data_IF_983549677930
#
_entry.id   IF_983549677930
#
_cell.length_a   1.000
_cell.length_b   1.000
_cell.length_c   1.000
_cell.angle_alpha   90.00
_cell.angle_beta   90.00
_cell.angle_gamma   90.00
#
_symmetry.space_group_name_H-M   'P 1'
#
loop_
_entity.id
_entity.type
_entity.pdbx_description
1 polymer ?
#
# COMPACT_ATOMS: atom_id res chain seq x y z
N UNK A 1 -17.44 6.84 16.47
CA UNK A 1 -18.86 7.45 15.43
C UNK A 1 -18.48 7.37 14.03
N UNK A 2 -18.19 6.50 12.89
CA UNK A 2 -17.77 7.09 11.40
C UNK A 2 -19.17 7.36 10.70
N UNK A 3 -19.04 8.21 9.62
CA UNK A 3 -19.89 8.39 8.82
C UNK A 3 -20.77 7.16 8.17
N UNK A 4 -21.94 7.02 8.03
CA UNK A 4 -22.57 5.70 7.82
C UNK A 4 -23.14 5.83 6.52
N UNK A 5 -23.01 7.15 6.07
CA UNK A 5 -23.37 7.15 4.65
C UNK A 5 -22.31 6.51 3.77
N UNK A 6 -20.83 6.68 4.03
CA UNK A 6 -19.47 6.26 3.07
C UNK A 6 -19.51 5.05 3.47
N UNK A 7 -19.90 4.39 4.87
CA UNK A 7 -19.95 2.87 4.67
C UNK A 7 -21.05 2.31 3.56
N UNK A 8 -22.20 2.88 3.51
CA UNK A 8 -23.46 2.39 2.74
C UNK A 8 -22.70 2.54 1.29
N UNK A 9 -22.04 3.49 0.74
CA UNK A 9 -21.72 3.68 -0.35
C UNK A 9 -20.57 2.93 -0.81
N UNK A 10 -19.46 2.19 -0.16
CA UNK A 10 -18.55 1.08 -0.25
C UNK A 10 -19.53 -0.04 -0.40
N UNK A 11 -20.38 -0.29 0.34
CA UNK A 11 -20.87 -1.47 0.51
C UNK A 11 -21.72 -2.19 -0.89
N UNK A 12 -22.08 -0.95 -1.69
CA UNK A 12 -22.74 -1.08 -2.41
C UNK A 12 -21.56 -1.73 -3.72
N UNK A 13 -20.62 -0.98 -3.99
CA UNK A 13 -19.38 -2.21 -4.54
C UNK A 13 -18.66 -3.19 -4.81
N UNK A 14 -18.56 -3.16 -3.01
CA UNK A 14 -18.76 -4.35 -2.06
C UNK A 14 -19.38 -5.42 -2.88
N UNK A 15 -20.49 -5.43 -2.62
CA UNK A 15 -21.63 -6.36 -2.55
C UNK A 15 -21.45 -7.04 -4.09
N UNK A 16 -21.50 -5.94 -4.98
CA UNK A 16 -21.24 -6.02 -6.89
C UNK A 16 -20.21 -6.59 -7.32
N UNK A 17 -19.22 -6.65 -6.61
CA UNK A 17 -17.80 -7.65 -6.85
C UNK A 17 -17.56 -8.66 -5.57
N UNK A 18 -18.68 -8.93 -4.64
CA UNK A 18 -18.50 -9.92 -3.38
C UNK A 18 -18.22 -11.53 -4.10
N UNK A 19 -18.74 -11.83 -4.76
CA UNK A 19 -18.98 -13.00 -5.45
C UNK A 19 -17.81 -13.69 -6.28
N UNK A 20 -17.51 -12.79 -7.36
CA UNK A 20 -17.06 -13.35 -8.15
C UNK A 20 -15.22 -12.76 -8.29
N UNK A 21 -14.97 -11.79 -7.18
CA UNK A 21 -13.80 -11.19 -7.18
C UNK A 21 -13.49 -11.18 -5.63
N UNK A 22 -14.04 -10.67 -4.82
CA UNK A 22 -13.88 -10.65 -3.41
C UNK A 22 -13.45 -11.98 -2.67
N UNK A 23 -14.61 -12.72 -3.18
CA UNK A 23 -15.18 -14.02 -2.02
C UNK A 23 -13.84 -15.26 -2.50
N UNK A 24 -13.38 -15.45 -4.27
CA UNK A 24 -12.64 -16.12 -4.65
C UNK A 24 -11.14 -16.06 -3.70
N UNK A 25 -10.76 -14.45 -3.62
CA UNK A 25 -9.59 -14.16 -3.03
C UNK A 25 -9.08 -13.98 -1.43
N UNK A 26 -10.77 -14.14 -1.02
CA UNK A 26 -10.69 -14.19 0.76
C UNK A 26 -11.24 -14.46 1.68
N UNK A 27 -11.76 -16.24 0.79
CA UNK A 27 -12.73 -16.66 1.62
C UNK A 27 -11.78 -17.99 2.51
N UNK A 28 -10.07 -18.00 1.67
CA UNK A 28 -9.21 -18.69 2.94
C UNK A 28 -9.34 -17.61 4.31
N UNK A 29 -9.82 -16.94 4.99
CA UNK A 29 -10.25 -16.69 6.02
C UNK A 29 -10.85 -17.26 7.32
N UNK A 30 -12.11 -17.96 6.33
CA UNK A 30 -12.72 -18.39 6.92
C UNK A 30 -12.42 -19.79 7.16
N UNK A 31 -11.71 -20.49 6.03
CA UNK A 31 -11.23 -21.80 5.92
C UNK A 31 -10.30 -21.50 6.92
N UNK A 32 -9.36 -20.41 7.34
CA UNK A 32 -8.33 -20.91 8.30
C UNK A 32 -8.98 -20.54 9.57
N UNK A 33 -9.86 -19.77 9.92
CA UNK A 33 -10.90 -19.73 11.55
C UNK A 33 -11.12 -21.56 11.57
N UNK A 34 -11.74 -22.20 11.14
CA UNK A 34 -12.28 -23.17 10.84
C UNK A 34 -11.76 -24.48 11.40
N UNK A 35 -10.20 -24.37 10.42
CA UNK A 35 -9.04 -25.29 10.28
C UNK A 35 -8.61 -25.34 11.56
N UNK A 36 -8.70 -24.14 12.26
CA UNK A 36 -7.65 -23.58 13.16
C UNK A 36 -8.64 -24.23 14.73
N UNK A 37 -9.69 -23.92 14.77
CA UNK A 37 -11.40 -24.50 15.47
C UNK A 37 -10.94 -26.09 15.42
N UNK A 38 -10.61 -26.33 14.66
CA UNK A 38 -11.14 -28.24 14.31
C UNK A 38 -10.00 -28.75 14.83
N UNK A 39 -8.45 -27.83 14.94
CA UNK A 39 -7.16 -28.38 15.48
C UNK A 39 -6.59 -27.87 16.41
N UNK A 40 -7.35 -27.19 17.52
CA UNK A 40 -6.31 -26.55 18.17
C UNK A 40 -6.93 -27.32 20.18
N UNK A 41 -5.53 -27.81 19.99
CA UNK A 41 -5.92 -27.95 21.53
C UNK A 41 -4.83 -27.68 22.26
N UNK A 42 -5.63 -26.45 23.44
CA UNK A 42 -4.25 -25.99 24.36
C UNK A 42 -3.44 -27.39 24.96
N UNK A 43 -3.83 -28.29 25.69
CA UNK A 43 -3.90 -29.66 26.45
C UNK A 43 -2.87 -30.87 25.65
N UNK A 44 -3.01 -30.55 24.67
CA UNK A 44 -2.23 -31.89 23.77
C UNK A 44 -0.59 -32.29 24.06
N UNK A 45 -0.78 -33.35 24.31
CA UNK A 45 0.75 -34.25 24.85
C UNK A 45 1.60 -33.27 24.09
N UNK A 46 1.79 -33.40 22.75
CA UNK A 46 2.60 -32.66 21.79
C UNK A 46 2.31 -31.34 20.98
N UNK A 47 2.26 -30.38 21.59
CA UNK A 47 2.01 -29.00 21.64
C UNK A 47 2.25 -28.24 20.54
N UNK A 48 3.73 -28.77 20.32
CA UNK A 48 4.82 -28.04 19.06
C UNK A 48 3.65 -28.37 17.44
N UNK A 49 3.58 -29.80 17.83
CA UNK A 49 3.12 -30.43 16.50
C UNK A 49 1.55 -29.98 16.27
N UNK A 50 0.49 -30.05 17.12
CA UNK A 50 -0.83 -29.09 17.74
C UNK A 50 -0.88 -27.95 17.00
N UNK A 51 0.20 -27.48 17.21
CA UNK A 51 -0.13 -25.58 16.93
C UNK A 51 0.72 -25.38 15.81
N UNK A 52 1.54 -25.80 14.81
CA UNK A 52 1.69 -26.18 13.69
C UNK A 52 0.69 -26.75 12.62
N UNK A 53 0.08 -27.74 13.33
CA UNK A 53 -1.00 -28.09 12.75
C UNK A 53 -2.23 -27.07 12.71
N UNK A 54 -2.50 -26.59 13.34
CA UNK A 54 -3.23 -25.64 13.83
C UNK A 54 -3.12 -24.05 12.70
N UNK A 55 -2.11 -23.56 12.78
CA UNK A 55 -1.87 -22.73 11.79
C UNK A 55 -1.58 -22.84 10.78
N UNK A 56 -1.96 -24.40 10.08
CA UNK A 56 -1.23 -24.78 8.41
C UNK A 56 -2.42 -23.76 7.47
N UNK A 57 -3.51 -23.46 7.54
CA UNK A 57 -4.30 -22.84 6.82
C UNK A 57 -4.39 -21.25 6.50
N UNK A 58 -3.45 -20.74 7.42
CA UNK A 58 -3.58 -19.23 7.86
C UNK A 58 -2.80 -18.23 6.70
N UNK A 59 -1.85 -19.02 5.41
CA UNK A 59 -1.56 -18.67 4.17
C UNK A 59 -0.67 -16.99 4.73
N UNK A 60 -0.97 -16.00 4.07
CA UNK A 60 -0.64 -14.56 3.88
C UNK A 60 -1.47 -14.11 5.19
N UNK A 61 -1.88 -14.64 5.97
CA UNK A 61 -2.19 -14.01 7.45
C UNK A 61 -0.97 -13.84 8.23
N UNK A 62 0.00 -14.95 8.12
CA UNK A 62 0.68 -15.19 9.39
C UNK A 62 2.10 -16.28 7.91
N UNK A 63 2.03 -15.76 7.04
CA UNK A 63 3.50 -16.04 6.21
C UNK A 63 3.56 -15.24 4.93
N UNK A 64 4.96 -14.23 4.50
CA UNK A 64 5.12 -13.99 3.62
C UNK A 64 6.78 -14.31 2.92
N UNK A 65 6.87 -13.71 1.70
CA UNK A 65 8.63 -13.94 1.60
C UNK A 65 9.11 -13.24 2.61
N UNK A 66 8.74 -12.07 3.46
CA UNK A 66 9.81 -11.26 3.97
C UNK A 66 9.09 -11.68 5.67
N UNK A 67 8.06 -12.15 6.06
CA UNK A 67 7.22 -11.88 7.51
C UNK A 67 6.78 -12.98 7.68
N UNK A 68 7.31 -13.91 8.80
CA UNK A 68 7.10 -15.78 8.43
C UNK A 68 6.31 -15.65 10.34
N UNK A 69 5.77 -15.19 10.61
CA UNK A 69 5.54 -15.37 12.63
C UNK A 69 4.92 -16.67 12.69
N UNK A 70 4.21 -16.88 11.76
CA UNK A 70 3.60 -18.96 12.04
C UNK A 70 4.80 -19.76 12.49
N UNK A 71 5.80 -19.47 11.19
CA UNK A 71 7.28 -20.45 11.33
C UNK A 71 7.88 -19.84 12.65
N UNK A 72 8.16 -18.62 12.99
CA UNK A 72 9.05 -18.52 13.92
C UNK A 72 8.15 -18.59 15.20
N UNK A 73 6.94 -18.53 15.76
CA UNK A 73 6.36 -19.00 16.88
C UNK A 73 6.40 -21.04 16.88
N UNK A 74 6.50 -21.52 15.86
CA UNK A 74 6.68 -23.18 15.79
C UNK A 74 7.67 -23.36 16.14
N UNK A 75 9.14 -22.62 15.53
CA UNK A 75 10.39 -22.98 16.05
C UNK A 75 10.41 -22.64 17.43
N UNK A 76 9.81 -21.71 18.17
CA UNK A 76 9.43 -21.53 19.63
C UNK A 76 9.10 -22.82 20.09
N UNK A 77 8.15 -23.11 19.60
CA UNK A 77 7.22 -24.24 20.02
C UNK A 77 8.18 -25.84 19.80
N UNK A 78 8.63 -25.50 19.30
CA UNK A 78 9.52 -26.96 18.97
C UNK A 78 10.61 -27.21 20.46
N UNK A 79 11.04 -25.82 20.41
CA UNK A 79 12.58 -25.76 21.31
C UNK A 79 12.05 -25.69 22.87
N UNK A 80 11.24 -24.82 23.12
CA UNK A 80 9.93 -24.27 24.11
C UNK A 80 8.50 -24.49 24.39
N UNK A 81 8.09 -25.70 24.66
CA UNK A 81 6.84 -25.97 24.07
C UNK A 81 5.80 -25.69 25.12
N UNK A 82 6.37 -25.57 26.42
CA UNK A 82 5.60 -25.36 27.33
C UNK A 82 5.78 -24.05 28.07
N UNK A 83 6.79 -23.04 27.43
CA UNK A 83 7.01 -21.63 26.94
C UNK A 83 5.83 -21.06 26.01
N UNK A 84 5.94 -21.61 25.14
CA UNK A 84 4.87 -20.91 23.84
C UNK A 84 3.34 -21.49 24.15
N UNK A 85 3.07 -22.46 24.91
CA UNK A 85 1.91 -23.22 25.32
C UNK A 85 1.09 -22.35 26.43
N UNK A 86 1.97 -21.58 27.31
CA UNK A 86 2.03 -20.69 28.35
C UNK A 86 1.50 -19.59 28.09
N UNK A 87 2.32 -18.96 27.15
CA UNK A 87 2.29 -17.90 26.19
C UNK A 87 0.20 -17.64 25.25
N UNK A 88 0.13 -19.00 24.26
CA UNK A 88 -1.20 -19.12 24.50
C UNK A 88 -2.21 -19.06 25.14
N UNK A 89 -2.27 -19.33 26.50
CA UNK A 89 -3.30 -19.78 27.55
C UNK A 89 -2.88 -18.03 28.19
N UNK A 90 -1.93 -17.22 28.36
CA UNK A 90 -2.06 -16.26 28.45
C UNK A 90 -2.81 -14.75 27.57
N UNK A 91 -2.79 -15.22 26.29
CA UNK A 91 -3.10 -14.51 25.14
C UNK A 91 -4.80 -14.47 25.39
N UNK A 92 -4.98 -15.94 26.03
CA UNK A 92 -6.44 -16.46 25.35
C UNK A 92 -7.48 -16.51 26.95
N UNK A 93 -6.73 -15.82 27.62
CA UNK A 93 -7.38 -15.59 29.05
C UNK A 93 -8.30 -14.28 29.11
N UNK A 94 -9.59 -14.35 29.03
CA UNK A 94 -10.60 -13.29 28.64
C UNK A 94 -10.69 -12.45 29.96
N UNK A 95 -9.92 -12.95 31.13
CA UNK A 95 -10.29 -11.79 32.10
C UNK A 95 -9.28 -10.90 32.38
N UNK A 96 -8.27 -10.84 30.85
CA UNK A 96 -7.26 -9.41 31.23
C UNK A 96 -7.43 -8.60 29.93
N UNK A 97 -7.21 -7.27 29.98
CA UNK A 97 -7.37 -6.54 29.15
C UNK A 97 -6.63 -7.22 27.77
N UNK A 98 -7.41 -6.89 26.49
CA UNK A 98 -6.75 -7.43 24.96
C UNK A 98 -5.21 -6.57 24.98
N UNK A 99 -5.12 -5.38 25.33
CA UNK A 99 -4.05 -4.91 25.36
C UNK A 99 -2.61 -5.30 26.14
N UNK A 100 -2.44 -5.73 27.23
CA UNK A 100 -1.95 -6.42 28.06
C UNK A 100 -1.51 -7.54 27.98
N UNK A 101 -2.42 -9.23 27.21
CA UNK A 101 -2.23 -9.44 26.76
C UNK A 101 -1.60 -9.92 25.35
N UNK A 102 -1.31 -9.06 24.54
CA UNK A 102 -0.76 -9.33 23.08
C UNK A 102 0.89 -8.40 23.79
N UNK A 103 0.90 -7.41 24.58
CA UNK A 103 2.17 -6.98 25.10
C UNK A 103 2.79 -8.15 26.11
N UNK A 104 2.42 -8.88 26.79
CA UNK A 104 2.71 -10.21 27.19
C UNK A 104 3.44 -10.80 26.16
N UNK A 105 2.40 -11.09 25.08
CA UNK A 105 3.07 -12.02 24.06
C UNK A 105 4.17 -11.87 23.43
N UNK A 106 4.39 -10.25 23.27
CA UNK A 106 5.49 -9.78 22.36
C UNK A 106 6.66 -9.98 23.25
N UNK A 107 6.83 -9.99 24.33
CA UNK A 107 7.64 -9.44 25.60
C UNK A 107 8.33 -11.43 25.61
N UNK A 108 7.17 -12.01 25.78
CA UNK A 108 7.86 -13.08 25.80
C UNK A 108 8.57 -13.70 24.77
N UNK A 109 7.83 -13.32 23.80
CA UNK A 109 8.24 -13.78 22.38
C UNK A 109 10.10 -12.76 22.03
N UNK A 110 10.41 -11.84 22.12
CA UNK A 110 11.23 -11.34 22.83
C UNK A 110 12.35 -12.00 22.99
N UNK A 111 12.08 -12.37 24.67
CA UNK A 111 13.36 -13.46 25.26
C UNK A 111 13.32 -14.77 24.61
N UNK A 112 11.58 -15.37 23.78
CA UNK A 112 12.51 -16.66 23.36
C UNK A 112 13.40 -16.38 21.63
N UNK A 113 13.49 -15.07 20.97
CA UNK A 113 14.13 -14.48 20.05
C UNK A 113 15.90 -15.08 20.61
N UNK A 114 16.18 -14.48 22.03
CA UNK A 114 17.10 -14.67 22.40
C UNK A 114 17.82 -15.39 22.33
N UNK A 115 16.50 -16.47 23.18
CA UNK A 115 17.62 -17.97 23.46
C UNK A 115 17.17 -18.93 22.56
N UNK A 116 16.59 -18.54 21.92
CA UNK A 116 16.23 -20.11 20.32
C UNK A 116 16.17 -19.19 18.65
N UNK A 117 16.40 -18.43 19.02
CA UNK A 117 16.30 -17.23 17.47
C UNK A 117 17.32 -17.92 16.41
N UNK A 118 18.50 -18.17 16.76
CA UNK A 118 19.57 -19.51 15.64
C UNK A 118 19.96 -17.91 15.10
N UNK A 119 20.10 -16.61 14.81
CA UNK A 119 20.54 -15.61 14.03
C UNK A 119 19.52 -14.85 13.64
N UNK A 120 18.12 -15.33 13.97
CA UNK A 120 16.84 -14.40 13.56
C UNK A 120 16.91 -13.09 13.97
N UNK A 121 17.11 -11.92 13.16
CA UNK A 121 16.97 -10.50 13.82
C UNK A 121 15.37 -10.22 14.31
N UNK A 122 14.70 -10.87 14.45
CA UNK A 122 13.06 -10.69 14.76
C UNK A 122 12.01 -11.73 14.51
N UNK A 123 11.19 -11.41 15.62
CA UNK A 123 10.15 -12.84 16.08
C UNK A 123 8.97 -12.49 15.29
N UNK A 124 8.79 -11.66 14.71
CA UNK A 124 7.69 -11.07 13.69
C UNK A 124 6.52 -11.63 14.46
N UNK A 125 6.18 -11.68 16.12
CA UNK A 125 4.75 -11.54 17.04
C UNK A 125 4.62 -10.28 17.44
N UNK A 126 3.61 -9.34 15.80
CA UNK A 126 3.56 -8.30 16.50
C UNK A 126 1.95 -8.00 16.64
N UNK A 127 1.60 -6.96 16.50
CA UNK A 127 0.27 -6.83 16.79
C UNK A 127 -1.20 -7.39 16.30
N UNK A 128 -0.75 -7.58 14.72
CA UNK A 128 -1.10 -8.14 13.42
C UNK A 128 -1.09 -9.63 14.02
N UNK A 129 0.01 -10.30 13.98
CA UNK A 129 0.08 -12.02 14.05
C UNK A 129 -0.82 -12.18 15.55
N UNK A 130 -0.10 -11.23 16.28
CA UNK A 130 -1.37 -11.90 17.94
C UNK A 130 -2.57 -11.80 17.70
N UNK A 131 -3.10 -10.68 17.13
CA UNK A 131 -4.48 -9.84 17.00
C UNK A 131 -4.82 -11.40 16.18
N UNK A 132 -4.29 -12.01 14.83
CA UNK A 132 -4.72 -13.38 14.23
C UNK A 132 -4.71 -14.18 15.04
N UNK A 133 -4.13 -14.64 16.41
CA UNK A 133 -4.52 -15.74 17.17
C UNK A 133 -5.42 -16.05 17.77
N UNK A 134 -5.82 -14.54 18.05
CA UNK A 134 -6.83 -14.35 19.54
C UNK A 134 -8.33 -13.98 18.22
N UNK A 135 -8.21 -13.91 16.96
CA UNK A 135 -9.44 -14.04 16.11
C UNK A 135 -9.24 -15.24 15.70
N UNK A 136 -8.51 -16.09 15.32
CA UNK A 136 -8.63 -17.40 14.93
C UNK A 136 -9.19 -18.12 16.43
N UNK A 137 -8.79 -17.98 17.71
CA UNK A 137 -9.56 -18.63 18.82
C UNK A 137 -10.95 -18.13 19.34
N UNK A 138 -10.79 -17.04 18.71
CA UNK A 138 -12.14 -16.23 19.35
C UNK A 138 -13.09 -15.17 18.55
N UNK A 139 -13.46 -16.29 17.47
CA UNK A 139 -13.78 -15.52 15.61
C UNK A 139 -15.02 -14.84 16.18
N UNK A 140 -15.90 -15.10 17.05
CA UNK A 140 -17.24 -14.38 17.15
C UNK A 140 -16.58 -13.17 17.96
N UNK A 141 -15.39 -12.58 18.46
CA UNK A 141 -15.62 -11.42 19.57
C UNK A 141 -14.34 -10.61 18.73
N UNK A 142 -12.81 -11.06 18.52
CA UNK A 142 -12.01 -10.47 18.23
C UNK A 142 -11.35 -10.21 16.60
N UNK A 143 -10.98 -9.26 16.02
CA UNK A 143 -10.72 -9.04 14.63
C UNK A 143 -8.98 -8.83 14.68
N UNK A 144 -8.53 -8.83 13.48
CA UNK A 144 -6.96 -8.64 12.95
C UNK A 144 -6.48 -6.92 13.15
N UNK A 145 -6.00 -6.70 13.73
CA UNK A 145 -5.21 -5.42 13.70
C UNK A 145 -4.52 -5.21 13.00
N UNK A 146 -4.49 -4.04 12.42
CA UNK A 146 -3.65 -3.80 11.25
C UNK A 146 -3.03 -2.44 11.55
N UNK A 147 -2.41 -1.72 11.57
CA UNK A 147 -2.21 0.08 11.98
C UNK A 147 -2.79 1.05 10.40
N UNK A 148 -1.85 0.26 9.62
CA UNK A 148 -2.06 0.69 7.85
C UNK A 148 -3.33 0.98 7.59
N UNK A 149 -4.49 -0.29 7.39
CA UNK A 149 -5.42 -0.44 6.89
C UNK A 149 -6.25 0.49 7.92
N UNK A 150 -6.11 0.37 9.42
CA UNK A 150 -7.12 1.45 10.24
C UNK A 150 -7.11 2.51 9.68
N UNK A 151 -5.75 3.24 9.56
CA UNK A 151 -5.91 4.65 9.02
C UNK A 151 -6.87 4.88 8.34
N UNK A 152 -6.76 4.16 7.08
CA UNK A 152 -7.47 4.16 5.96
C UNK A 152 -8.72 4.66 5.98
N UNK A 153 -9.06 3.40 6.51
CA UNK A 153 -10.87 3.37 6.96
C UNK A 153 -11.01 4.31 7.89
N UNK A 154 -10.40 4.57 9.00
CA UNK A 154 -10.38 6.15 9.78
C UNK A 154 -10.52 7.41 9.01
N UNK A 155 -10.03 7.11 8.29
CA UNK A 155 -10.00 8.88 6.74
C UNK A 155 -11.02 8.29 5.47
N UNK A 156 -11.11 7.36 5.07
CA UNK A 156 -12.20 7.03 4.17
C UNK A 156 -13.87 7.45 4.98
N UNK A 157 -13.95 6.65 5.81
CA UNK A 157 -15.49 6.62 6.54
C UNK A 157 -15.45 7.94 7.62
N UNK A 158 -14.57 8.74 7.12
CA UNK A 158 -14.79 10.23 8.36
C UNK A 158 -14.54 9.63 9.79
N UNK A 159 -14.34 8.56 10.64
CA UNK A 159 -14.41 8.43 11.70
C UNK A 159 -13.90 9.43 12.60
N UNK A 160 -14.39 9.19 13.83
CA UNK A 160 -13.87 10.39 14.85
C UNK A 160 -12.95 9.68 15.36
N UNK A 161 -12.53 8.46 15.35
CA UNK A 161 -11.08 7.38 16.26
C UNK A 161 -9.98 7.93 16.14
N UNK A 162 -9.73 8.35 16.60
CA UNK A 162 -8.23 8.78 16.72
C UNK A 162 -6.96 7.62 17.27
N UNK A 163 -6.21 7.44 15.92
CA UNK A 163 -4.92 6.58 16.17
C UNK A 163 -3.61 7.28 16.01
N UNK A 164 -2.90 6.57 17.21
CA UNK A 164 -1.53 7.70 17.14
C UNK A 164 -0.61 6.47 17.34
N UNK A 165 0.55 6.80 16.65
CA UNK A 165 1.95 5.74 16.81
C UNK A 165 2.70 6.16 18.38
N UNK A 166 2.81 5.01 18.67
CA UNK A 166 2.94 4.92 20.16
C UNK A 166 2.16 4.37 21.24
N UNK A 167 0.70 5.06 20.91
CA UNK A 167 -0.25 5.23 21.53
C UNK A 167 -1.12 3.45 21.69
N UNK A 168 -0.48 2.35 21.93
CA UNK A 168 -0.65 0.98 21.43
C UNK A 168 -1.69 0.69 22.33
N UNK A 169 -2.07 0.71 23.33
CA UNK A 169 -3.30 0.49 24.62
C UNK A 169 -4.44 1.25 23.84
N UNK A 170 -4.20 2.60 23.73
CA UNK A 170 -5.90 3.34 23.03
C UNK A 170 -5.58 3.09 21.74
N UNK A 171 -4.96 3.11 20.77
CA UNK A 171 -4.98 1.90 19.44
C UNK A 171 -5.76 1.02 19.29
N UNK A 172 -5.57 -0.10 20.57
CA UNK A 172 -6.40 -1.29 20.67
C UNK A 172 -7.82 -1.18 21.12
N UNK A 173 -8.08 -0.49 21.88
CA UNK A 173 -9.65 -0.09 22.59
C UNK A 173 -10.06 0.92 21.07
N UNK A 174 -9.53 1.89 20.37
CA UNK A 174 -10.51 2.28 19.35
C UNK A 174 -10.47 1.81 18.21
N UNK A 175 -9.44 0.71 18.33
CA UNK A 175 -9.89 -0.16 16.77
C UNK A 175 -11.25 -1.23 17.44
N UNK A 176 -10.76 -2.19 18.25
CA UNK A 176 -11.93 -2.69 18.92
C UNK A 176 -13.70 -1.78 18.59
N UNK A 177 -13.32 -0.63 18.96
CA UNK A 177 -14.59 0.19 18.92
C UNK A 177 -14.92 0.33 17.49
N UNK A 178 -13.96 0.69 16.81
CA UNK A 178 -14.18 0.94 15.36
C UNK A 178 -14.80 -0.17 14.53
N UNK A 179 -14.15 -1.26 14.47
CA UNK A 179 -14.77 -2.94 14.02
C UNK A 179 -15.91 -2.80 14.60
N UNK A 180 -16.41 -2.62 15.87
CA UNK A 180 -17.44 -3.22 16.29
C UNK A 180 -18.55 -2.17 16.22
N UNK A 181 -18.13 -1.25 16.39
CA UNK A 181 -19.46 -0.25 15.05
C UNK A 181 -19.63 -0.63 13.78
N UNK A 182 -18.49 -0.83 12.89
CA UNK A 182 -18.73 -1.39 11.28
C UNK A 182 -19.66 -2.55 11.47
N UNK A 183 -19.34 -3.92 12.02
CA UNK A 183 -20.13 -4.92 12.21
C UNK A 183 -21.42 -4.49 12.64
N UNK A 184 -22.03 -3.87 13.57
CA UNK A 184 -23.35 -3.53 14.05
C UNK A 184 -24.08 -3.00 12.97
N UNK A 185 -23.44 -2.08 11.41
CA UNK A 185 -23.99 -1.72 10.54
C UNK A 185 -24.00 -2.94 9.91
N UNK A 186 -22.82 -3.92 9.59
CA UNK A 186 -23.37 -4.94 8.60
C UNK A 186 -24.32 -6.11 9.00
N UNK A 187 -24.71 -6.29 10.17
CA UNK A 187 -25.68 -7.13 11.07
C UNK A 187 -26.87 -5.91 10.35
N UNK A 188 -26.69 -5.11 9.92
CA UNK A 188 -28.36 -4.70 9.27
C UNK A 188 -28.76 -5.10 8.07
N UNK A 189 -27.39 -4.82 7.11
CA UNK A 189 -27.62 -5.56 5.75
C UNK A 189 -27.89 -6.65 5.24
N UNK A 190 -29.34 -7.44 5.28
CA UNK A 190 -29.68 -8.58 5.35
C UNK A 190 -28.89 -9.00 3.41
N UNK A 191 -28.90 -8.13 2.74
CA UNK A 191 -28.56 -8.68 1.51
C UNK A 191 -27.09 -9.02 1.45
N UNK A 192 -26.11 -8.21 2.32
CA UNK A 192 -24.99 -9.05 2.44
C UNK A 192 -24.72 -9.93 3.59
N UNK A 193 -25.78 -10.38 4.34
CA UNK A 193 -25.34 -11.48 5.02
C UNK A 193 -25.56 -12.84 4.40
N UNK A 194 -27.03 -12.47 3.63
CA UNK A 194 -27.10 -13.50 2.38
C UNK A 194 -26.29 -13.69 1.27
N UNK A 195 -26.06 -12.53 0.91
CA UNK A 195 -24.57 -13.16 0.22
C UNK A 195 -23.49 -13.73 0.94
N UNK A 196 -23.18 -13.79 1.62
CA UNK A 196 -21.97 -14.62 2.36
C UNK A 196 -22.71 -15.90 2.86
N UNK A 197 -23.81 -16.10 3.47
CA UNK A 197 -24.49 -17.51 3.28
C UNK A 197 -24.59 -18.68 2.19
N UNK A 198 -24.52 -17.61 1.06
CA UNK A 198 -24.75 -17.94 -0.24
C UNK A 198 -23.38 -18.65 -0.75
N UNK A 199 -22.01 -18.09 -0.34
CA UNK A 199 -20.87 -18.63 -0.28
C UNK A 199 -20.12 -19.61 0.11
N UNK A 200 -20.87 -19.64 2.07
CA UNK A 200 -20.50 -20.34 2.81
C UNK A 200 -20.28 -21.44 2.24
N UNK A 201 -19.33 -22.68 2.56
CA UNK A 201 -19.32 -24.24 2.51
C UNK A 201 -18.79 -24.83 3.44
N UNK A 202 -19.25 -26.06 3.59
CA UNK A 202 -18.53 -26.87 5.16
C UNK A 202 -17.16 -26.29 5.30
N UNK A 203 -16.32 -26.29 4.24
CA UNK A 203 -14.74 -25.76 5.14
C UNK A 203 -14.89 -24.27 5.35
N UNK A 204 -15.91 -23.79 5.57
CA UNK A 204 -16.04 -22.33 5.68
C UNK A 204 -16.15 -22.32 7.13
N UNK A 205 -15.69 -21.60 7.81
CA UNK A 205 -16.31 -21.24 9.47
C UNK A 205 -17.92 -20.14 9.55
N UNK A 206 -19.14 -20.62 10.37
CA UNK A 206 -20.02 -19.80 9.67
C UNK A 206 -20.27 -18.40 9.89
N UNK A 207 -18.99 -17.62 10.55
CA UNK A 207 -19.00 -16.39 10.44
C UNK A 207 -20.37 -15.45 11.64
N UNK A 208 -21.29 -16.22 12.40
CA UNK A 208 -22.26 -15.68 12.96
C UNK A 208 -22.46 -14.21 13.54
N UNK A 209 -21.23 -13.58 14.14
CA UNK A 209 -21.03 -12.48 14.52
C UNK A 209 -20.77 -11.69 13.42
N UNK A 210 -20.48 -12.04 12.12
CA UNK A 210 -19.77 -11.43 10.76
C UNK A 210 -18.36 -11.19 11.28
N UNK A 211 -17.79 -11.27 12.38
CA UNK A 211 -16.09 -10.28 12.93
C UNK A 211 -15.54 -10.50 11.40
N UNK A 212 -15.00 -11.98 10.47
CA UNK A 212 -14.96 -12.69 9.66
C UNK A 212 -14.95 -11.23 8.55
N UNK A 213 -16.32 -11.11 8.15
CA UNK A 213 -17.01 -10.73 7.10
C UNK A 213 -16.09 -9.10 7.27
N UNK A 214 -16.36 -8.44 8.39
CA UNK A 214 -16.27 -7.35 8.94
C UNK A 214 -14.29 -7.27 8.70
N UNK A 215 -13.32 -7.65 9.21
CA UNK A 215 -12.25 -7.75 8.43
C UNK A 215 -11.87 -8.26 7.11
N UNK A 216 -12.84 -8.63 6.55
CA UNK A 216 -12.49 -8.72 4.95
C UNK A 216 -13.00 -7.23 4.36
N UNK A 217 -14.29 -6.57 5.07
CA UNK A 217 -15.10 -5.40 4.61
C UNK A 217 -13.76 -3.87 4.65
N UNK A 218 -12.88 -4.15 6.22
CA UNK A 218 -12.53 -3.12 6.22
C UNK A 218 -10.83 -3.50 5.57
N UNK A 219 -10.78 -4.47 4.88
CA UNK A 219 -9.51 -4.99 4.32
C UNK A 219 -9.92 -4.09 3.04
N UNK A 220 -11.01 -4.57 2.13
CA UNK A 220 -11.65 -3.89 1.27
C UNK A 220 -11.41 -2.46 1.13
N UNK A 221 -12.19 -1.91 2.10
CA UNK A 221 -11.67 -0.32 2.34
C UNK A 221 -10.72 0.35 2.55
N UNK A 222 -9.68 -0.33 2.63
CA UNK A 222 -8.28 -0.46 3.09
C UNK A 222 -7.89 0.13 1.79
N UNK A 223 -8.21 -1.02 0.78
CA UNK A 223 -7.55 -1.55 -0.92
C UNK A 223 -8.55 -0.27 -2.04
N UNK A 224 -9.56 -0.23 -1.12
CA UNK A 224 -10.50 0.87 -2.58
C UNK A 224 -9.64 2.04 -2.34
N UNK A 225 -8.91 2.77 -3.16
CA UNK A 225 -8.47 3.39 -3.69
C UNK A 225 -9.70 4.16 -4.55
N UNK A 226 -9.18 5.32 -3.84
CA UNK A 226 -11.13 6.60 -4.30
C UNK A 226 -11.42 5.82 -5.77
N UNK A 227 -12.08 4.82 -5.80
CA UNK A 227 -13.29 4.56 -6.42
C UNK A 227 -14.28 5.61 -6.34
N UNK A 228 -14.20 6.97 -7.26
CA UNK A 228 -14.57 7.50 -7.86
C UNK A 228 -14.55 6.85 -9.10
N UNK A 229 -15.47 6.65 -9.50
CA UNK A 229 -15.77 6.14 -11.34
C UNK A 229 -14.83 6.29 -11.86
N UNK A 230 -14.29 5.24 -12.93
CA UNK A 230 -13.12 5.23 -13.61
C UNK A 230 -13.27 6.01 -14.98
N UNK A 231 -13.89 6.56 -14.82
CA UNK A 231 -14.21 7.58 -16.06
C UNK A 231 -13.86 9.29 -15.40
N UNK A 232 -13.70 9.87 -14.80
CA UNK A 232 -13.71 11.16 -14.67
C UNK A 232 -12.06 11.34 -14.66
N UNK A 233 -11.64 12.53 -15.23
CA UNK A 233 -10.52 13.08 -15.45
C UNK A 233 -10.20 13.89 -14.40
N UNK A 234 -9.00 13.80 -13.69
CA UNK A 234 -9.11 14.84 -12.54
C UNK A 234 -7.22 15.80 -12.63
N UNK A 235 -7.43 16.75 -11.95
CA UNK A 235 -8.45 17.51 -11.26
C UNK A 235 -9.46 17.91 -12.40
N UNK A 236 -10.42 18.17 -11.30
CA UNK A 236 -11.43 18.77 -12.12
C UNK A 236 -11.84 20.42 -11.96
N UNK A 237 -11.15 20.70 -10.60
CA UNK A 237 -11.76 22.44 -10.02
C UNK A 237 -10.03 22.98 -10.32
N UNK A 238 -9.42 22.13 -11.35
CA UNK A 238 -8.21 23.23 -11.64
C UNK A 238 -7.63 23.50 -12.78
N UNK A 239 -7.79 24.72 -13.15
CA UNK A 239 -6.92 24.78 -14.28
C UNK A 239 -5.67 25.95 -14.52
N UNK A 240 -4.80 25.95 -15.09
CA UNK A 240 -3.55 27.17 -14.99
C UNK A 240 -3.49 28.35 -15.41
N UNK A 241 -4.92 28.34 -15.72
CA UNK A 241 -5.13 29.92 -16.47
C UNK A 241 -4.70 30.31 -17.64
N UNK A 242 -3.33 28.89 -18.40
CA UNK A 242 -2.82 29.56 -19.47
C UNK A 242 -3.84 29.45 -20.77
N UNK A 243 -3.62 30.43 -21.46
CA UNK A 243 -4.40 30.69 -22.68
C UNK A 243 -3.43 29.54 -23.77
N UNK A 244 -3.62 29.26 -24.80
CA UNK A 244 -3.28 28.77 -26.23
C UNK A 244 -1.98 29.60 -26.20
N UNK A 245 -1.96 30.71 -26.48
CA UNK A 245 -1.04 31.84 -27.08
C UNK A 245 -0.15 31.83 -26.01
N UNK A 246 -0.36 31.58 -24.65
CA UNK A 246 0.68 31.88 -23.48
C UNK A 246 1.37 30.22 -23.40
N UNK A 247 0.63 29.54 -24.08
CA UNK A 247 1.40 27.82 -24.37
C UNK A 247 2.44 28.29 -25.34
N UNK A 248 2.07 28.75 -26.86
CA UNK A 248 2.60 28.88 -27.54
C UNK A 248 4.37 29.55 -27.32
N UNK A 249 4.33 30.60 -26.33
CA UNK A 249 5.01 31.27 -26.25
C UNK A 249 6.05 30.45 -25.15
N UNK A 250 5.21 29.78 -24.55
CA UNK A 250 6.24 29.01 -23.24
C UNK A 250 7.05 27.40 -23.70
N UNK A 251 5.85 26.85 -24.98
CA UNK A 251 6.78 26.19 -25.94
C UNK A 251 8.21 26.74 -26.46
N UNK A 252 8.29 27.66 -26.93
CA UNK A 252 9.11 28.30 -27.59
C UNK A 252 10.72 29.15 -26.44
N UNK A 253 10.11 29.14 -25.39
CA UNK A 253 10.85 29.48 -24.52
C UNK A 253 11.85 28.60 -23.61
N UNK A 254 13.47 28.30 -23.83
CA UNK A 254 14.53 27.65 -23.73
C UNK A 254 14.53 27.65 -22.49
N UNK A 255 14.07 28.72 -21.41
CA UNK A 255 14.70 28.45 -20.26
C UNK A 255 13.60 27.72 -19.82
N UNK A 256 12.27 27.46 -20.05
CA UNK A 256 11.18 26.68 -19.60
C UNK A 256 11.01 24.94 -20.16
N UNK A 257 11.16 25.57 -21.67
CA UNK A 257 11.27 24.05 -22.37
C UNK A 257 12.46 23.14 -22.87
N UNK A 258 12.97 22.76 -21.94
CA UNK A 258 14.46 22.34 -22.39
C UNK A 258 14.42 21.18 -23.65
N UNK A 259 15.62 20.21 -24.26
CA UNK A 259 14.74 19.80 -25.45
C UNK A 259 14.65 18.17 -24.61
N UNK A 260 14.85 17.02 -23.71
CA UNK A 260 14.40 16.64 -22.90
C UNK A 260 12.46 16.94 -23.21
N UNK A 261 12.27 18.35 -22.33
CA UNK A 261 11.25 18.52 -22.53
C UNK A 261 10.21 18.72 -23.61
N UNK A 262 10.41 19.03 -24.92
CA UNK A 262 10.37 18.89 -25.31
C UNK A 262 9.46 17.58 -26.38
N UNK A 263 10.85 16.41 -25.91
CA UNK A 263 10.80 15.23 -26.25
C UNK A 263 9.34 14.89 -25.64
N UNK A 264 9.50 14.72 -24.36
CA UNK A 264 8.03 14.61 -23.72
C UNK A 264 7.06 14.77 -24.04
N UNK A 265 6.94 15.85 -24.66
CA UNK A 265 5.16 16.92 -25.05
C UNK A 265 5.39 15.78 -26.91
N UNK A 266 6.38 16.03 -27.35
CA UNK A 266 6.16 15.41 -28.90
C UNK A 266 5.67 14.09 -28.73
N UNK A 267 5.85 13.00 -27.74
CA UNK A 267 5.40 11.53 -27.52
C UNK A 267 4.33 11.49 -27.16
N UNK A 268 4.01 12.56 -26.40
CA UNK A 268 2.89 12.38 -25.83
C UNK A 268 1.64 13.20 -26.88
N UNK A 269 1.91 14.01 -27.50
CA UNK A 269 1.37 14.14 -29.01
C UNK A 269 1.31 13.22 -30.16
N UNK A 270 2.29 12.40 -30.06
CA UNK A 270 2.47 11.57 -30.81
C UNK A 270 1.39 10.16 -31.00
N UNK A 271 1.45 10.18 -29.46
CA UNK A 271 0.60 9.17 -29.22
C UNK A 271 -0.76 9.29 -28.97
N UNK A 272 -1.48 10.25 -29.64
CA UNK A 272 -2.66 10.57 -29.29
C UNK A 272 -3.54 11.67 -28.14
N UNK A 273 -2.49 12.28 -27.60
CA UNK A 273 -2.48 13.27 -26.76
C UNK A 273 -2.89 13.04 -25.11
N UNK A 274 -2.75 11.64 -24.68
CA UNK A 274 -2.63 10.76 -23.63
C UNK A 274 -2.04 8.80 -23.87
N UNK A 275 -1.48 8.89 -22.48
CA UNK A 275 -0.94 7.79 -22.49
C UNK A 275 -0.21 7.62 -20.89
N UNK A 276 -0.37 5.99 -20.74
CA UNK A 276 0.56 5.98 -19.75
C UNK A 276 2.35 6.32 -19.71
N UNK A 277 3.20 6.56 -18.17
CA UNK A 277 4.49 6.79 -18.35
C UNK A 277 5.23 5.74 -18.96
N UNK A 278 4.52 4.17 -18.93
CA UNK A 278 4.76 2.91 -19.23
C UNK A 278 4.62 2.44 -20.74
N UNK A 279 3.50 2.94 -21.17
CA UNK A 279 3.29 3.51 -22.88
C UNK A 279 4.17 4.27 -23.94
N UNK A 280 4.13 4.77 -23.31
CA UNK A 280 5.58 6.39 -23.89
C UNK A 280 7.55 5.37 -23.61
N UNK A 281 7.54 4.55 -22.74
CA UNK A 281 8.89 4.03 -22.26
C UNK A 281 8.49 2.62 -23.30
N UNK A 282 7.70 1.97 -23.84
CA UNK A 282 7.73 0.68 -24.63
C UNK A 282 7.69 1.22 -25.87
N UNK A 283 7.18 2.68 -26.34
CA UNK A 283 6.84 2.94 -28.01
C UNK A 283 7.92 3.69 -28.21
N UNK A 284 8.51 4.77 -27.42
CA UNK A 284 9.37 5.70 -27.81
C UNK A 284 11.31 5.37 -26.83
N UNK A 285 10.93 4.45 -26.00
CA UNK A 285 12.35 4.27 -25.68
C UNK A 285 11.88 4.95 -24.41
N UNK A 286 13.67 5.10 -23.57
CA UNK A 286 13.52 6.04 -21.97
C UNK A 286 12.46 5.18 -21.27
N UNK A 287 13.37 5.58 -19.65
CA UNK A 287 12.91 5.03 -18.41
C UNK A 287 11.19 5.55 -17.97
N UNK A 288 10.63 4.80 -17.51
CA UNK A 288 9.39 5.87 -17.20
C UNK A 288 9.61 6.85 -16.20
N UNK A 289 10.66 6.71 -15.91
CA UNK A 289 10.97 8.08 -14.93
C UNK A 289 11.59 8.91 -15.40
N UNK A 290 11.91 9.25 -16.70
CA UNK A 290 12.05 10.23 -17.49
C UNK A 290 10.88 10.84 -17.74
N UNK A 291 9.54 10.17 -18.23
CA UNK A 291 8.70 10.82 -18.51
C UNK A 291 8.01 11.67 -16.90
N UNK A 292 7.91 10.61 -15.79
CA UNK A 292 6.95 11.02 -14.63
C UNK A 292 7.57 12.31 -14.42
N UNK A 293 9.13 12.44 -14.11
CA UNK A 293 9.40 13.34 -13.58
C UNK A 293 9.99 14.37 -14.47
N UNK A 294 10.05 13.92 -15.36
CA UNK A 294 10.43 14.75 -16.44
C UNK A 294 9.31 16.09 -16.92
N UNK A 295 8.15 15.47 -16.61
CA UNK A 295 6.92 15.98 -16.48
C UNK A 295 6.35 16.69 -15.51
N UNK A 296 6.72 16.67 -13.99
CA UNK A 296 6.85 17.29 -12.79
C UNK A 296 7.55 18.32 -12.76
N UNK A 297 9.32 18.02 -13.11
CA UNK A 297 9.84 19.27 -13.56
C UNK A 297 9.63 20.33 -13.91
N UNK A 298 9.59 20.07 -15.75
CA UNK A 298 9.06 20.47 -16.28
C UNK A 298 7.87 21.70 -15.46
N UNK A 299 6.31 21.07 -15.32
CA UNK A 299 5.45 21.38 -14.64
C UNK A 299 5.63 22.70 -13.97
N UNK A 300 6.70 22.62 -12.56
CA UNK A 300 7.66 23.62 -11.73
C UNK A 300 8.19 24.45 -12.18
N UNK A 301 8.85 24.53 -13.19
CA UNK A 301 9.33 26.00 -14.29
C UNK A 301 7.98 26.63 -14.81
N UNK A 302 7.79 25.52 -15.43
CA UNK A 302 6.17 27.00 -16.29
C UNK A 302 5.62 27.57 -14.92
N UNK A 303 5.47 26.43 -13.64
CA UNK A 303 4.62 27.17 -12.36
C UNK A 303 5.47 28.86 -11.97
N UNK A 304 7.14 28.54 -11.81
CA UNK A 304 7.84 29.30 -11.55
C UNK A 304 7.56 30.87 -12.61
N UNK A 305 7.60 30.65 -13.58
CA UNK A 305 8.00 31.56 -14.67
C UNK A 305 6.38 31.89 -14.72
N UNK A 306 4.96 31.60 -14.83
CA UNK A 306 4.21 32.37 -14.96
C UNK A 306 2.76 32.75 -13.65
N UNK A 307 3.35 31.77 -12.67
CA UNK A 307 2.86 32.50 -11.33
C UNK A 307 1.55 32.01 -11.79
N UNK A 308 0.93 30.52 -12.29
CA UNK A 308 -0.07 30.05 -12.28
C UNK A 308 -0.51 29.10 -10.99
N UNK A 309 -1.71 29.11 -10.63
CA UNK A 309 -2.33 28.34 -9.37
C UNK A 309 -1.53 27.12 -9.24
N UNK A 310 -1.16 26.70 -7.78
CA UNK A 310 -0.82 25.74 -7.83
C UNK A 310 -1.48 24.69 -6.80
N UNK A 311 -1.80 23.39 -6.81
CA UNK A 311 -2.61 22.61 -5.72
C UNK A 311 -1.42 22.57 -4.30
N UNK A 312 -2.56 22.83 -3.77
CA UNK A 312 -2.12 22.44 -1.65
C UNK A 312 -1.71 20.65 -1.86
N UNK A 313 -0.88 20.19 -2.08
CA UNK A 313 -0.92 18.56 -1.72
C UNK A 313 0.84 18.10 -1.16
N UNK A 314 0.85 17.80 -0.32
CA UNK A 314 1.82 17.31 0.27
C UNK A 314 2.78 16.36 -0.64
N UNK A 315 2.32 15.60 -1.36
CA UNK A 315 2.48 15.06 -2.36
C UNK A 315 3.75 15.91 -3.51
N UNK A 316 4.91 16.25 -3.43
CA UNK A 316 5.51 16.59 -4.40
C UNK A 316 5.37 16.70 -6.15
N UNK A 317 5.03 15.24 -5.95
CA UNK A 317 5.12 14.85 -7.22
C UNK A 317 3.13 15.52 -7.87
N UNK A 318 2.71 15.16 -7.27
CA UNK A 318 0.69 15.50 -7.32
C UNK A 318 1.00 17.09 -7.20
N UNK A 319 1.90 17.79 -6.74
CA UNK A 319 1.54 19.46 -6.64
C UNK A 319 1.64 19.65 -8.35
N UNK A 320 2.81 19.19 -9.68
CA UNK A 320 2.66 19.93 -10.49
C UNK A 320 2.22 19.50 -11.48
N UNK A 321 2.10 18.26 -11.85
CA UNK A 321 1.83 17.45 -12.97
C UNK A 321 0.16 18.01 -13.54
N UNK A 322 -0.57 18.50 -12.58
CA UNK A 322 -1.81 19.12 -12.84
C UNK A 322 -1.74 20.58 -14.13
N UNK A 323 -0.91 21.59 -14.03
CA UNK A 323 -0.25 22.04 -14.66
C UNK A 323 -0.17 21.57 -15.97
N UNK A 324 0.11 20.14 -16.30
CA UNK A 324 0.07 19.99 -17.83
C UNK A 324 -0.92 19.08 -18.31
N UNK A 325 -0.92 18.35 -17.69
CA UNK A 325 -2.33 17.11 -17.65
C UNK A 325 -3.55 17.22 -16.90
N UNK A 326 -4.57 16.37 -17.31
CA UNK A 326 -5.81 15.83 -16.64
C UNK A 326 -4.66 14.11 -16.64
N UNK A 327 -5.85 13.82 -15.58
CA UNK A 327 -5.16 11.78 -15.77
C UNK A 327 -6.35 11.40 -14.65
N UNK A 328 -6.19 9.69 -14.90
CA UNK A 328 -6.68 9.00 -14.13
C UNK A 328 -6.45 7.51 -14.64
N UNK A 329 -6.87 6.78 -13.16
CA UNK A 329 -5.64 5.88 -13.08
C UNK A 329 -6.08 4.63 -14.12
N UNK A 330 -5.48 4.25 -14.82
CA UNK A 330 -5.05 3.48 -16.40
C UNK A 330 -6.27 1.86 -15.68
N UNK A 331 -7.23 1.70 -16.51
CA UNK A 331 -7.83 -0.34 -16.23
C UNK A 331 -6.84 -1.30 -15.78
N UNK A 332 -6.84 -2.35 -15.90
CA UNK A 332 -6.25 -3.72 -15.68
C UNK A 332 -5.64 -4.32 -17.35
N UNK A 333 -6.03 -3.63 -18.56
CA UNK A 333 -6.05 -3.65 -19.07
C UNK A 333 -5.15 -2.84 -20.40
N UNK A 334 -4.57 -2.09 -19.38
CA UNK A 334 -3.60 -0.91 -20.15
C UNK A 334 -2.47 -1.28 -19.34
N UNK A 335 -1.37 -0.81 -20.20
CA UNK A 335 0.02 -0.98 -19.47
C UNK A 335 0.58 0.33 -18.78
N UNK A 336 0.52 0.00 -17.34
CA UNK A 336 0.76 1.45 -16.76
C UNK A 336 -0.56 1.18 -15.15
N UNK A 337 -0.04 2.16 -14.59
CA UNK A 337 -0.58 2.61 -13.29
C UNK A 337 -1.59 3.91 -13.46
N UNK A 338 -1.08 4.96 -14.70
CA UNK A 338 -1.77 5.94 -14.38
C UNK A 338 -2.05 6.53 -16.09
N UNK A 339 -3.23 6.96 -16.72
CA UNK A 339 -3.18 8.02 -17.82
C UNK A 339 -2.97 9.36 -17.77
N UNK A 340 -2.07 9.80 -18.51
CA UNK A 340 -2.12 10.95 -18.56
C UNK A 340 -2.54 11.74 -20.34
N UNK A 341 -3.26 12.83 -19.70
CA UNK A 341 -3.50 13.17 -20.97
C UNK A 341 -3.57 15.08 -20.55
N UNK A 342 -3.21 15.09 -22.44
CA UNK A 342 -2.63 16.74 -22.15
C UNK A 342 -4.01 17.39 -22.15
N UNK A 343 -3.41 18.97 -21.28
CA UNK A 343 -4.47 19.73 -21.42
C UNK A 343 -5.06 20.54 -22.51
N UNK A 344 -6.09 20.72 -22.87
CA UNK A 344 -6.69 20.91 -24.36
C UNK A 344 -6.06 22.30 -24.95
N UNK A 345 -5.60 23.33 -24.15
CA UNK A 345 -5.20 24.49 -24.65
C UNK A 345 -3.28 24.13 -24.50
N UNK A 346 -3.40 23.22 -24.14
CA UNK A 346 -1.43 22.83 -24.28
C UNK A 346 -1.45 21.97 -25.74
N UNK A 347 -2.73 20.97 -25.70
CA UNK A 347 -2.64 19.88 -27.34
C UNK A 347 -2.91 21.06 -27.89
N UNK A 348 -3.94 21.98 -27.98
CA UNK A 348 -3.85 22.51 -29.24
C UNK A 348 -2.88 23.54 -29.43
N UNK A 349 -2.05 24.21 -28.44
CA UNK A 349 -0.58 25.10 -28.82
C UNK A 349 0.27 24.23 -29.53
N UNK A 350 0.86 22.75 -28.90
CA UNK A 350 1.13 21.65 -29.52
C UNK A 350 1.08 21.71 -30.94
N UNK A 351 0.24 21.90 -31.42
CA UNK A 351 -0.51 21.74 -33.28
C UNK A 351 -0.18 22.81 -33.53
N UNK A 352 0.36 23.78 -33.51
CA UNK A 352 0.78 25.88 -33.71
C UNK A 352 1.94 25.68 -33.86
N UNK A 353 3.08 24.90 -33.17
CA UNK A 353 4.42 24.70 -33.58
C UNK A 353 5.06 23.60 -34.36
N UNK A 354 6.25 24.33 -34.29
CA UNK A 354 7.07 23.01 -35.83
C UNK A 354 8.09 22.03 -34.01
N UNK A 355 7.90 20.85 -34.03
CA UNK A 355 8.69 19.97 -33.36
C UNK A 355 9.38 19.18 -34.23
N UNK A 356 9.39 19.43 -36.14
CA UNK A 356 10.39 18.30 -36.64
C UNK A 356 11.77 18.04 -36.08
N UNK A 357 12.00 18.78 -35.83
CA UNK A 357 13.45 18.71 -35.10
C UNK A 357 13.71 17.71 -33.83
N UNK A 358 12.80 17.78 -33.33
CA UNK A 358 12.71 17.18 -32.12
C UNK A 358 12.64 15.35 -32.35
N UNK A 359 13.83 14.86 -31.52
CA UNK A 359 13.63 13.30 -31.79
C UNK A 359 12.78 12.33 -30.99
N UNK A 360 11.98 11.59 -31.82
CA UNK A 360 10.44 10.72 -31.50
C UNK A 360 10.90 9.33 -30.71
N UNK A 361 11.67 8.85 -30.91
CA UNK A 361 12.14 7.53 -30.27
C UNK A 361 13.61 8.02 -29.71
N UNK A 362 14.28 7.50 -28.59
CA UNK A 362 15.61 7.67 -28.11
C UNK A 362 16.51 6.54 -28.45
N UNK A 363 17.96 7.07 -28.85
CA UNK A 363 18.82 6.24 -29.25
C UNK A 363 18.95 5.15 -28.18
N UNK A 364 18.99 3.99 -28.39
CA UNK A 364 18.87 2.70 -28.33
C UNK A 364 20.24 2.91 -27.30
N UNK A 365 19.81 2.27 -26.06
CA UNK A 365 20.64 2.33 -24.77
C UNK A 365 22.12 1.73 -25.31
N UNK A 366 23.39 1.61 -25.35
CA UNK A 366 24.37 0.81 -25.58
C UNK A 366 24.00 -0.53 -24.44
N UNK A 367 24.30 -1.99 -24.48
CA UNK A 367 23.94 -2.31 -23.71
C UNK A 367 24.88 -2.32 -22.68
N UNK A 368 23.95 -2.90 -21.21
CA UNK A 368 25.13 -2.90 -19.69
C UNK A 368 26.02 -4.02 -20.15
N UNK A 369 27.42 -3.41 -19.74
CA UNK A 369 28.55 -4.11 -19.48
C UNK A 369 28.12 -5.81 -18.70
N UNK A 370 28.41 -7.25 -19.09
CA UNK A 370 28.23 -8.20 -18.83
C UNK A 370 29.41 -8.60 -17.38
N UNK A 371 28.31 -9.08 -16.51
CA UNK A 371 29.10 -9.54 -15.17
C UNK A 371 30.57 -9.38 -14.68
N UNK A 372 31.01 -8.61 -13.87
CA UNK A 372 31.91 -8.57 -13.00
C UNK A 372 31.85 -8.43 -11.54
N UNK A 373 32.96 -9.43 -10.26
CA UNK A 373 32.28 -9.52 -9.53
C UNK A 373 32.34 -8.47 -8.27
N UNK A 374 31.52 -8.30 -7.43
CA UNK A 374 31.42 -6.92 -6.56
C UNK A 374 32.38 -7.58 -5.25
N UNK A 375 32.97 -6.46 -4.87
CA UNK A 375 33.61 -6.35 -3.38
C UNK A 375 33.19 -5.82 -2.59
N UNK A 376 32.75 -6.34 -1.38
CA UNK A 376 32.55 -5.68 -0.25
C UNK A 376 32.96 -4.65 0.31
N UNK A 377 32.45 -4.06 1.03
CA UNK A 377 32.30 -3.17 2.03
C UNK A 377 32.87 -1.46 2.22
N UNK A 378 32.60 -0.86 3.31
CA UNK A 378 33.01 0.12 3.68
C UNK A 378 32.51 1.26 3.90
N UNK A 379 31.86 1.34 5.05
CA UNK A 379 31.36 2.85 5.95
C UNK A 379 32.59 3.91 5.37
N UNK A 380 32.31 5.13 5.33
CA UNK A 380 32.58 6.34 5.99
C UNK A 380 32.64 7.36 5.15
N UNK A 381 32.11 8.59 5.83
CA UNK A 381 32.29 9.80 6.02
C UNK A 381 33.71 10.25 5.37
N UNK A 382 32.80 11.02 4.47
CA UNK A 382 32.80 13.06 4.73
C UNK A 382 33.84 14.33 4.06
N UNK A 383 33.54 14.59 3.10
CA UNK A 383 34.10 15.91 2.80
C UNK A 383 34.68 16.51 1.36
N UNK A 384 33.98 17.27 0.52
CA UNK A 384 34.56 18.32 -0.58
C UNK A 384 34.50 19.30 0.77
N UNK A 385 35.79 19.79 0.17
CA UNK A 385 36.35 21.15 0.69
C UNK A 385 37.21 21.66 -0.36
N UNK A 386 37.44 22.75 -0.88
CA UNK A 386 37.85 23.29 -2.08
C UNK A 386 39.00 24.02 -1.80
N UNK A 387 40.30 24.23 -2.39
CA UNK A 387 40.99 25.03 -2.90
C UNK A 387 42.46 25.23 -1.50
N UNK A 388 43.23 24.94 -1.60
CA UNK A 388 43.85 26.06 -2.58
C UNK A 388 45.87 25.79 -2.64
N UNK A 389 46.04 25.99 -4.10
CA UNK A 389 47.53 25.49 -4.58
C UNK A 389 48.57 25.72 -2.71
N UNK A 390 49.87 24.78 -2.71
CA UNK A 390 51.01 25.44 -3.04
C UNK A 390 52.18 24.25 -3.20
N UNK A 391 53.28 24.34 -3.74
CA UNK A 391 54.24 23.67 -4.14
C UNK A 391 55.18 24.46 -3.32
N UNK A 392 55.94 23.81 -2.17
CA UNK A 392 57.31 23.76 -2.15
C UNK A 392 58.05 22.38 -1.36
N UNK A 393 59.05 22.39 -1.98
CA UNK A 393 60.19 21.46 -1.75
C UNK A 393 60.60 20.69 -0.33
N UNK A 394 61.31 19.83 -0.53
CA UNK A 394 62.29 19.04 0.29
C UNK A 394 63.34 19.82 0.67
N UNK A 395 63.78 20.26 1.88
CA UNK A 395 64.24 19.68 2.53
C UNK A 395 65.14 20.55 3.61
N UNK A 396 66.33 19.75 4.16
CA UNK A 396 67.15 18.52 4.10
C UNK A 396 66.65 17.65 5.92
#
# INVERSE_FOLDING_TARGET
>A
MFDRSRLKGVLVSYKQKFAHQQWPDEKYKWEAVKWFQDNWDVNALDFAEMLSRSLAKTNNLLASATYFPAGMIQNFAKAAPEEVRGMFIDLFDEGKEVYERIESFKVKSATLLEEYGNGAKQHYQNENSISTYLWLRYPDKYYIYKFSEIEKIVSKLKSNYSFRRGAYADNIRNFLKLYNEICAELKQDEELINLLKSQLTESCYPDPELRTLTIDVGFYISRSHNETPSEEWRPRDYSPGLSVDDWVRLLQDSEVFYPSSLEIMKRMKDYGGQATCTQLSIKYGETKNFYNTGSSTLAKRIAKKTGCPTTDSDDKNFRWWPILYVGKNASDDEDGSFIWKLRDELAEALNRIDLSEVQLCAPPNPDPPIDGPNPSGGDDEDKKLITTKNIILYGP
#
